data_IF_773686160274
#
_entry.id   IF_773686160274
#
_cell.length_a   1.000
_cell.length_b   1.000
_cell.length_c   1.000
_cell.angle_alpha   90.00
_cell.angle_beta   90.00
_cell.angle_gamma   90.00
#
_symmetry.space_group_name_H-M   'P 1'
#
loop_
_entity.id
_entity.type
_entity.pdbx_description
1 polymer ?
#
# COMPACT_ATOMS: atom_id res chain seq x y z
N UNK A 1 -8.11 -0.89 -4.23
CA UNK A 1 -9.00 -1.09 -3.67
C UNK A 1 -10.33 -0.70 -5.25
N UNK A 2 -9.96 0.53 -5.75
CA UNK A 2 -11.10 1.08 -6.66
C UNK A 2 -11.31 0.79 -7.74
N UNK A 3 -10.65 -0.26 -8.68
CA UNK A 3 -10.77 -1.56 -9.45
C UNK A 3 -11.97 -2.71 -9.01
N UNK A 4 -11.85 -3.11 -7.76
CA UNK A 4 -12.68 -3.99 -7.32
C UNK A 4 -14.03 -3.45 -6.90
N UNK A 5 -14.34 -2.11 -6.25
CA UNK A 5 -15.33 -1.34 -6.30
C UNK A 5 -16.11 -0.93 -7.28
N UNK A 6 -15.50 -0.46 -8.74
CA UNK A 6 -15.95 -0.58 -9.85
C UNK A 6 -17.29 -1.19 -10.68
N UNK A 7 -16.55 -2.98 -10.29
CA UNK A 7 -16.99 -4.07 -10.50
C UNK A 7 -18.30 -4.67 -9.29
N UNK A 8 -18.02 -3.95 -8.35
CA UNK A 8 -19.11 -4.66 -6.96
C UNK A 8 -20.00 -4.04 -7.17
N UNK A 9 -19.81 -2.47 -6.74
CA UNK A 9 -21.09 -1.80 -6.50
C UNK A 9 -22.24 -1.91 -7.97
N UNK A 10 -21.76 -1.93 -9.04
CA UNK A 10 -22.87 -2.31 -10.19
C UNK A 10 -23.84 -3.74 -9.96
N UNK A 11 -22.82 -4.51 -9.48
CA UNK A 11 -24.00 -5.62 -9.10
C UNK A 11 -24.55 -5.58 -8.03
N UNK A 12 -24.07 -5.45 -6.68
CA UNK A 12 -24.90 -5.01 -5.79
C UNK A 12 -25.90 -3.64 -5.78
N UNK A 13 -25.90 -2.70 -6.36
CA UNK A 13 -26.91 -1.47 -7.06
C UNK A 13 -27.99 -2.33 -7.62
N UNK A 14 -27.76 -3.11 -8.49
CA UNK A 14 -28.75 -3.69 -9.50
C UNK A 14 -29.51 -4.53 -8.91
N UNK A 15 -29.00 -5.45 -7.70
CA UNK A 15 -29.86 -6.52 -6.74
C UNK A 15 -30.76 -5.10 -5.46
N UNK A 16 -30.49 -4.22 -5.17
CA UNK A 16 -30.65 -3.29 -4.05
C UNK A 16 -32.06 -2.68 -4.87
N UNK A 17 -31.52 -1.94 -6.09
CA UNK A 17 -32.81 -1.19 -7.18
C UNK A 17 -34.15 -2.31 -7.07
N UNK A 18 -34.01 -3.81 -6.91
CA UNK A 18 -34.97 -4.49 -6.85
C UNK A 18 -35.95 -4.40 -5.20
N UNK A 19 -35.75 -3.52 -4.71
CA UNK A 19 -36.22 -3.69 -3.45
C UNK A 19 -36.34 -2.42 -2.71
N UNK A 20 -35.82 -0.98 -3.43
CA UNK A 20 -36.31 -0.30 -2.98
C UNK A 20 -35.30 0.86 -4.73
N UNK A 21 -36.60 1.79 -4.71
CA UNK A 21 -36.10 3.04 -5.66
C UNK A 21 -35.33 3.54 -5.67
N UNK A 22 -34.35 3.31 -6.76
CA UNK A 22 -33.16 3.78 -7.23
C UNK A 22 -33.11 5.29 -6.95
N UNK A 23 -32.11 5.45 -6.13
CA UNK A 23 -31.36 7.52 -5.96
C UNK A 23 -32.44 7.73 -4.69
N UNK A 24 -33.06 6.58 -4.24
CA UNK A 24 -33.47 7.09 -3.09
C UNK A 24 -32.54 6.62 -1.54
N UNK A 25 -32.75 7.16 -0.82
CA UNK A 25 -31.65 7.80 0.26
C UNK A 25 -31.66 6.38 1.15
N UNK A 26 -32.82 5.27 1.18
CA UNK A 26 -32.61 3.84 1.75
C UNK A 26 -31.69 3.79 0.79
N UNK A 27 -32.56 3.34 -0.47
CA UNK A 27 -31.47 2.60 -1.80
C UNK A 27 -29.89 3.12 -1.63
N UNK A 28 -29.58 4.22 -1.44
CA UNK A 28 -27.98 4.45 -1.55
C UNK A 28 -26.94 4.28 0.10
N UNK A 29 -28.07 4.22 1.06
CA UNK A 29 -27.78 3.27 2.34
C UNK A 29 -27.06 1.83 2.46
N UNK A 30 -28.15 1.22 1.65
CA UNK A 30 -28.12 -0.19 1.43
C UNK A 30 -27.38 -0.85 0.40
N UNK A 31 -26.85 -0.28 -0.56
CA UNK A 31 -25.96 -0.17 -1.36
C UNK A 31 -24.48 -0.55 -0.52
N UNK A 32 -24.10 1.06 0.37
CA UNK A 32 -23.22 1.36 0.60
C UNK A 32 -22.75 0.28 2.03
N UNK A 33 -23.74 -0.09 2.89
CA UNK A 33 -23.45 -1.35 3.58
C UNK A 33 -23.48 -2.29 3.14
N UNK A 34 -24.02 -3.33 1.96
CA UNK A 34 -23.54 -4.26 1.43
C UNK A 34 -22.39 -3.99 0.93
N UNK A 35 -21.52 -2.72 0.05
CA UNK A 35 -20.12 -3.03 -0.09
C UNK A 35 -19.49 -2.59 1.07
N UNK A 36 -19.66 -2.36 2.12
CA UNK A 36 -18.99 -2.55 3.19
C UNK A 36 -18.80 -3.54 3.74
N UNK A 37 -19.64 -4.58 3.79
CA UNK A 37 -19.83 -5.72 4.53
C UNK A 37 -18.66 -6.91 3.26
N UNK A 38 -19.45 -6.31 1.97
CA UNK A 38 -18.29 -7.61 0.69
C UNK A 38 -16.58 -6.88 1.05
N UNK A 39 -16.53 -5.44 0.81
CA UNK A 39 -15.11 -5.49 1.46
C UNK A 39 -14.36 -5.37 2.46
N UNK A 40 -15.23 -5.50 3.55
CA UNK A 40 -14.86 -6.52 4.71
C UNK A 40 -14.38 -7.71 5.01
N UNK A 41 -14.66 -8.50 3.90
CA UNK A 41 -14.39 -9.87 3.34
C UNK A 41 -13.49 -9.90 2.77
N UNK A 42 -13.29 -9.06 1.44
CA UNK A 42 -12.34 -9.35 0.81
C UNK A 42 -10.78 -8.74 1.23
N UNK A 43 -11.29 -7.83 1.97
CA UNK A 43 -9.81 -7.77 3.23
C UNK A 43 -9.37 -8.76 3.70
N UNK A 44 -10.29 -9.27 4.44
CA UNK A 44 -9.71 -10.84 5.19
C UNK A 44 -9.13 -11.74 4.67
N UNK A 45 -9.21 -11.56 2.94
CA UNK A 45 -9.04 -12.72 2.25
C UNK A 45 -7.33 -11.90 1.72
N UNK A 46 -7.52 -10.51 2.05
CA UNK A 46 -6.19 -9.81 1.55
C UNK A 46 -5.33 -10.33 2.81
N UNK A 47 -5.94 -10.15 3.64
CA UNK A 47 -4.82 -10.30 4.70
C UNK A 47 -4.81 -11.31 5.57
N UNK A 48 -4.99 -12.80 5.06
CA UNK A 48 -4.93 -13.93 5.24
C UNK A 48 -3.36 -14.17 5.60
N UNK A 49 -2.64 -15.66 6.34
CA UNK A 49 -1.82 -15.79 7.06
C UNK A 49 -0.86 -16.74 6.53
N UNK A 50 -1.95 -17.47 6.06
CA UNK A 50 -1.31 -18.65 5.40
C UNK A 50 -2.26 -18.60 4.01
N UNK A 51 -1.62 -19.57 2.85
CA UNK A 51 -2.27 -19.82 1.79
C UNK A 51 -3.45 -20.52 2.13
N UNK A 52 -3.75 -21.93 3.02
CA UNK A 52 -4.98 -22.46 3.33
C UNK A 52 -5.77 -21.28 3.78
N UNK A 53 -5.53 -20.30 4.55
CA UNK A 53 -6.92 -19.56 5.16
C UNK A 53 -7.26 -18.75 3.92
N UNK A 54 -6.31 -18.15 3.73
CA UNK A 54 -6.56 -17.46 2.21
C UNK A 54 -7.61 -18.03 1.07
N UNK A 55 -7.63 -19.45 0.62
CA UNK A 55 -8.05 -20.49 -0.04
C UNK A 55 -9.72 -20.82 0.40
N UNK A 56 -9.33 -21.02 1.68
CA UNK A 56 -10.90 -21.49 2.60
C UNK A 56 -11.85 -19.92 2.25
N UNK A 57 -10.82 -19.06 2.91
CA UNK A 57 -11.75 -17.47 2.85
C UNK A 57 -12.42 -17.08 1.53
N UNK A 58 -11.56 -17.53 0.65
CA UNK A 58 -12.11 -17.25 -0.63
C UNK A 58 -13.12 -18.16 -1.28
N UNK A 59 -12.97 -19.79 -0.60
CA UNK A 59 -14.09 -20.41 -1.26
C UNK A 59 -15.11 -20.05 -0.34
N UNK A 60 -15.60 -19.43 0.96
CA UNK A 60 -16.93 -19.15 1.69
C UNK A 60 -17.17 -17.64 1.10
N UNK A 61 -16.23 -17.11 0.20
CA UNK A 61 -16.46 -15.84 -0.06
C UNK A 61 -17.38 -15.68 -1.61
N UNK A 62 -16.87 -17.04 -2.27
CA UNK A 62 -17.62 -17.70 -3.50
C UNK A 62 -19.09 -18.21 -3.24
N UNK A 63 -19.39 -18.87 -2.01
CA UNK A 63 -20.60 -19.87 -1.49
C UNK A 63 -21.48 -18.80 -1.17
N UNK A 64 -20.95 -17.14 -0.30
CA UNK A 64 -21.79 -16.52 0.28
C UNK A 64 -22.36 -15.35 -1.09
N UNK A 65 -21.13 -14.77 -1.99
CA UNK A 65 -21.51 -14.10 -2.94
C UNK A 65 -21.68 -14.67 -4.42
N UNK A 66 -22.61 -16.00 -4.19
CA UNK A 66 -22.62 -16.57 -5.37
C UNK A 66 -23.58 -16.19 -6.20
N UNK A 67 -24.80 -15.69 -5.85
CA UNK A 67 -25.45 -14.33 -6.61
C UNK A 67 -24.75 -13.50 -7.95
N UNK A 68 -23.84 -13.19 -7.24
CA UNK A 68 -22.79 -11.83 -8.33
C UNK A 68 -21.81 -12.67 -9.00
N UNK A 69 -22.76 -13.13 -9.69
CA UNK A 69 -21.60 -14.43 -10.90
C UNK A 69 -20.58 -13.64 -11.56
N UNK A 70 -21.34 -12.60 -12.16
CA UNK A 70 -20.34 -11.55 -12.90
C UNK A 70 -19.10 -11.73 -12.45
N UNK A 71 -19.44 -10.66 -10.88
CA UNK A 71 -18.43 -9.94 -10.38
C UNK A 71 -17.05 -11.32 -9.76
N UNK A 72 -17.69 -12.18 -9.10
CA UNK A 72 -16.73 -13.72 -9.28
C UNK A 72 -16.05 -13.75 -10.42
N UNK A 73 -16.69 -14.06 -11.32
CA UNK A 73 -15.68 -14.55 -12.44
C UNK A 73 -15.12 -13.20 -12.44
N UNK A 74 -15.10 -12.12 -12.67
CA UNK A 74 -13.84 -11.29 -12.78
C UNK A 74 -13.10 -10.91 -11.69
N UNK A 75 -13.02 -11.64 -10.49
CA UNK A 75 -12.54 -11.90 -9.38
C UNK A 75 -11.76 -12.77 -9.59
N UNK A 76 -12.14 -13.90 -10.39
CA UNK A 76 -11.33 -15.47 -10.50
C UNK A 76 -10.28 -14.87 -11.71
N UNK A 77 -10.74 -14.12 -12.77
CA UNK A 77 -10.20 -14.61 -13.73
C UNK A 77 -9.53 -13.43 -14.21
N UNK A 78 -9.71 -12.51 -13.77
CA UNK A 78 -8.72 -10.91 -14.08
C UNK A 78 -7.69 -10.45 -12.55
N UNK A 79 -8.73 -10.32 -11.56
CA UNK A 79 -7.75 -9.99 -10.09
C UNK A 79 -6.73 -11.33 -9.71
N UNK A 80 -7.37 -12.27 -9.64
CA UNK A 80 -6.43 -13.47 -8.95
C UNK A 80 -5.56 -14.21 -9.52
N UNK A 81 -5.30 -14.27 -10.96
CA UNK A 81 -4.49 -14.82 -11.72
C UNK A 81 -3.20 -13.83 -11.59
N UNK A 82 -3.57 -12.43 -11.87
CA UNK A 82 -2.58 -11.33 -12.69
C UNK A 82 -2.12 -10.88 -11.11
N UNK A 83 -2.31 -11.23 -10.02
CA UNK A 83 -1.17 -10.38 -8.94
C UNK A 83 -1.12 -10.48 -7.58
N UNK A 84 -1.54 -11.95 -7.17
CA UNK A 84 -1.94 -11.98 -6.04
C UNK A 84 -0.84 -12.81 -4.92
N UNK A 85 0.63 -12.79 -5.73
CA UNK A 85 2.17 -12.68 -5.31
C UNK A 85 2.24 -11.60 -4.63
N UNK A 86 1.63 -10.28 -5.46
CA UNK A 86 2.26 -8.93 -5.21
C UNK A 86 1.74 -8.18 -4.18
N UNK A 87 0.46 -9.10 -3.29
CA UNK A 87 -0.16 -8.08 -2.14
C UNK A 87 -1.12 -8.75 -1.18
N UNK A 88 -1.15 -10.17 -1.20
CA UNK A 88 -1.67 -11.23 -0.53
C UNK A 88 -0.85 -11.22 0.89
N UNK A 89 -1.82 -11.20 1.68
CA UNK A 89 -0.07 -11.26 2.67
C UNK A 89 0.38 -12.65 3.24
N UNK A 90 -0.18 -13.92 2.70
CA UNK A 90 0.20 -14.72 2.75
C UNK A 90 1.45 -15.06 1.80
N UNK A 91 1.82 -14.18 0.46
CA UNK A 91 3.11 -14.03 -0.26
C UNK A 91 3.95 -13.29 0.16
N UNK A 92 3.24 -11.82 0.78
CA UNK A 92 4.26 -10.75 0.92
C UNK A 92 5.00 -10.93 2.08
N UNK A 93 4.39 -11.48 2.80
CA UNK A 93 4.95 -11.54 4.66
C UNK A 93 6.29 -12.01 4.80
N UNK A 94 7.20 -12.67 3.57
CA UNK A 94 8.55 -12.65 3.65
C UNK A 94 9.18 -11.47 3.07
N UNK A 95 8.91 -10.72 2.55
CA UNK A 95 9.54 -9.51 2.33
C UNK A 95 9.71 -8.24 2.79
N UNK A 96 10.72 -7.66 3.35
CA UNK A 96 10.45 -6.29 4.06
C UNK A 96 9.65 -4.95 2.98
N UNK A 97 8.78 -4.78 4.22
CA UNK A 97 7.71 -4.30 3.45
C UNK A 97 7.09 -2.68 4.57
N UNK A 98 7.70 -2.82 5.71
CA UNK A 98 7.56 -1.94 6.65
C UNK A 98 5.91 -1.33 6.98
N UNK A 99 5.44 -2.69 6.96
CA UNK A 99 4.06 -2.40 6.81
C UNK A 99 3.02 -1.45 6.07
N UNK A 100 4.09 -0.83 4.82
CA UNK A 100 3.41 -0.20 4.28
C UNK A 100 2.91 -1.05 2.77
N UNK A 101 1.42 -1.51 3.08
CA UNK A 101 0.86 -2.63 2.30
C UNK A 101 -0.42 -1.53 2.14
N UNK A 102 -0.58 -0.38 2.14
CA UNK A 102 -1.42 0.52 1.97
C UNK A 102 -1.28 1.49 0.68
N UNK A 103 -2.35 1.84 -0.24
CA UNK A 103 -2.00 2.63 -1.36
C UNK A 103 -2.33 4.34 -1.22
N UNK A 104 -2.39 4.60 -0.03
CA UNK A 104 -2.63 5.97 0.74
C UNK A 104 -1.71 7.17 0.61
N UNK A 105 -0.99 6.37 0.92
CA UNK A 105 0.55 7.15 0.55
C UNK A 105 0.37 7.55 -1.17
N UNK A 106 0.51 6.84 -2.08
CA UNK A 106 0.75 6.87 -3.07
C UNK A 106 -0.50 7.90 -3.72
N UNK A 107 -2.14 7.31 -3.07
CA UNK A 107 -3.07 8.45 -3.34
C UNK A 107 -3.14 9.55 -2.85
N UNK A 108 -2.13 10.07 -1.85
CA UNK A 108 -1.72 11.51 -0.93
C UNK A 108 -0.88 12.15 -2.35
N UNK A 109 -0.34 11.25 -2.75
CA UNK A 109 0.84 11.89 -3.28
C UNK A 109 0.46 12.16 -4.67
N UNK A 110 -0.30 11.98 -5.34
CA UNK A 110 -1.02 11.70 -6.14
C UNK A 110 -2.00 13.11 -6.33
N UNK A 111 -3.07 13.17 -5.51
CA UNK A 111 -3.51 14.24 -5.11
C UNK A 111 -2.94 15.35 -4.88
N UNK A 112 -1.49 15.56 -4.11
CA UNK A 112 -1.07 16.12 -3.94
C UNK A 112 -0.58 16.68 -5.57
N UNK A 113 -0.21 16.20 -6.39
CA UNK A 113 0.48 16.45 -7.68
C UNK A 113 -1.10 17.07 -8.56
N UNK A 114 -2.09 16.40 -8.10
CA UNK A 114 -2.88 16.38 -9.30
C UNK A 114 -3.83 18.08 -8.46
N UNK A 115 -3.99 18.26 -7.32
CA UNK A 115 -4.41 19.62 -6.62
C UNK A 115 -4.51 21.17 -7.03
N UNK A 116 -3.00 21.07 -7.95
CA UNK A 116 -2.71 22.72 -8.20
C UNK A 116 -2.85 22.34 -10.06
N UNK A 117 -2.73 21.78 -10.29
CA UNK A 117 -2.89 21.72 -12.46
C UNK A 117 -4.53 22.27 -12.01
N UNK A 118 -5.37 22.34 -11.58
CA UNK A 118 -6.69 22.37 -12.03
C UNK A 118 -7.37 23.77 -12.71
N UNK A 119 -6.19 23.99 -13.59
CA UNK A 119 -7.40 25.25 -14.24
C UNK A 119 -6.79 25.08 -15.55
N UNK A 120 -7.91 24.58 -16.74
CA UNK A 120 -7.91 24.29 -18.16
C UNK A 120 -7.37 24.85 -19.31
N UNK A 121 -6.62 25.76 -19.13
CA UNK A 121 -5.76 27.01 -19.45
C UNK A 121 -4.39 27.58 -19.16
N UNK A 122 -3.46 26.19 -18.61
CA UNK A 122 -2.44 26.45 -18.36
C UNK A 122 -1.44 25.61 -19.63
N UNK A 123 -0.74 26.47 -19.67
CA UNK A 123 0.89 26.34 -20.57
C UNK A 123 1.55 24.84 -20.16
N UNK A 124 1.57 24.19 -20.83
CA UNK A 124 2.04 22.62 -20.32
C UNK A 124 3.72 22.98 -19.62
N UNK A 125 4.50 23.72 -20.20
CA UNK A 125 5.84 24.50 -18.95
C UNK A 125 5.40 24.53 -17.46
N UNK A 126 4.15 25.63 -17.39
CA UNK A 126 3.73 25.96 -16.35
C UNK A 126 3.02 24.62 -15.31
N UNK A 127 2.92 23.61 -16.05
CA UNK A 127 2.25 22.95 -15.19
C UNK A 127 3.48 21.95 -14.72
N UNK A 128 4.77 21.52 -15.70
CA UNK A 128 5.58 20.69 -15.21
C UNK A 128 6.60 21.95 -14.04
N UNK A 129 6.58 23.19 -14.11
CA UNK A 129 7.50 23.84 -13.12
C UNK A 129 6.81 24.07 -11.90
N UNK A 130 5.39 24.16 -11.81
CA UNK A 130 4.44 23.69 -10.36
C UNK A 130 4.73 22.10 -10.25
N UNK A 131 4.79 21.16 -10.88
CA UNK A 131 5.20 19.33 -10.31
C UNK A 131 6.21 19.63 -9.56
N UNK A 132 7.21 20.45 -10.52
CA UNK A 132 8.60 20.65 -9.30
C UNK A 132 8.78 21.44 -7.74
N UNK A 133 7.90 22.64 -8.12
CA UNK A 133 7.68 23.23 -6.57
C UNK A 133 7.39 22.31 -6.12
N UNK A 134 6.07 21.48 -6.39
CA UNK A 134 5.44 20.57 -4.88
C UNK A 134 6.19 19.64 -4.62
N UNK A 135 6.77 18.95 -5.86
CA UNK A 135 8.15 17.78 -5.37
C UNK A 135 9.16 18.34 -4.25
N UNK A 136 9.77 19.73 -4.63
CA UNK A 136 10.56 20.64 -3.93
C UNK A 136 9.78 20.96 -2.18
N UNK A 137 8.76 21.34 -2.46
CA UNK A 137 8.08 21.34 -0.94
C UNK A 137 7.62 20.46 -0.40
N UNK A 138 7.46 18.94 -0.46
CA UNK A 138 7.80 17.88 -0.18
C UNK A 138 9.05 17.50 0.43
N UNK A 139 9.94 17.53 -0.10
CA UNK A 139 11.19 17.22 0.22
C UNK A 139 11.82 17.85 1.35
N UNK A 140 11.24 19.58 0.77
CA UNK A 140 11.53 20.26 2.48
C UNK A 140 11.11 20.10 3.63
N UNK A 141 9.69 19.71 3.54
CA UNK A 141 8.76 19.31 4.16
C UNK A 141 9.44 17.84 5.22
N UNK A 142 9.80 17.17 4.39
CA UNK A 142 10.63 15.81 4.90
C UNK A 142 11.49 15.81 5.68
N UNK A 143 12.76 16.79 4.75
CA UNK A 143 13.74 17.71 5.57
C UNK A 143 13.46 17.90 6.99
N UNK A 144 12.57 18.85 6.97
CA UNK A 144 12.12 19.65 7.89
C UNK A 144 11.86 18.32 8.96
N UNK A 145 10.54 17.78 9.14
CA UNK A 145 10.45 16.79 10.25
C UNK A 145 11.75 15.78 10.28
N UNK A 146 12.36 15.47 9.62
CA UNK A 146 13.57 14.58 9.68
C UNK A 146 14.81 15.66 10.53
N UNK A 147 14.42 16.75 10.82
CA UNK A 147 15.68 17.52 11.47
C UNK A 147 15.24 17.84 12.74
N UNK A 148 13.86 17.87 12.82
CA UNK A 148 12.89 18.27 13.93
C UNK A 148 12.99 17.26 14.98
N UNK A 149 12.68 15.85 14.34
CA UNK A 149 12.91 14.53 15.30
C UNK A 149 14.12 14.42 16.12
N UNK A 150 15.54 14.79 15.05
CA UNK A 150 16.75 14.56 15.33
C UNK A 150 16.45 16.22 16.73
N UNK A 151 15.92 16.55 16.84
CA UNK A 151 16.41 17.76 17.74
C UNK A 151 15.38 17.62 19.28
N UNK A 152 14.82 16.57 19.01
CA UNK A 152 13.92 15.89 19.97
C UNK A 152 13.82 15.12 21.15
N UNK A 153 14.33 15.38 22.27
CA UNK A 153 14.72 14.35 23.27
C UNK A 153 13.48 12.98 23.65
N UNK A 154 13.33 12.22 22.88
CA UNK A 154 12.77 11.11 23.48
C UNK A 154 12.63 10.80 24.64
N UNK A 155 11.45 11.46 26.30
CA UNK A 155 11.55 10.83 27.49
C UNK A 155 10.58 9.48 27.81
N UNK A 156 10.86 9.05 28.65
CA UNK A 156 9.58 8.50 29.21
C UNK A 156 9.90 6.54 28.83
N UNK A 157 11.19 6.68 28.12
CA UNK A 157 11.54 4.92 27.04
C UNK A 157 11.88 4.28 28.68
N UNK A 158 11.79 3.11 28.85
CA UNK A 158 12.75 1.65 29.31
C UNK A 158 14.11 1.82 29.30
N UNK A 159 14.78 1.72 29.50
CA UNK A 159 16.24 1.36 29.88
C UNK A 159 16.50 0.85 29.25
N UNK A 160 15.71 -0.55 28.63
CA UNK A 160 16.40 -1.31 27.41
C UNK A 160 16.37 -0.27 26.01
N UNK A 161 15.49 0.65 26.36
CA UNK A 161 16.37 1.85 24.68
C UNK A 161 17.35 2.44 24.89
N UNK A 162 18.05 2.30 26.03
CA UNK A 162 18.95 3.42 25.99
C UNK A 162 20.16 3.11 25.01
N UNK A 163 20.11 1.71 24.33
CA UNK A 163 21.52 2.12 23.54
C UNK A 163 20.99 2.52 22.05
N UNK A 164 19.50 2.93 21.79
CA UNK A 164 19.35 2.84 20.52
C UNK A 164 18.84 4.50 20.18
N UNK A 165 18.95 5.52 21.43
CA UNK A 165 18.25 6.95 21.22
C UNK A 165 19.15 7.32 20.73
N UNK A 166 18.92 8.06 19.14
CA UNK A 166 19.84 9.02 18.73
C UNK A 166 20.19 8.45 17.22
N UNK A 167 20.40 6.91 18.12
CA UNK A 167 21.08 5.99 16.73
C UNK A 167 19.91 5.60 15.84
N UNK A 168 18.80 5.54 15.78
CA UNK A 168 17.56 4.60 15.51
C UNK A 168 16.22 5.71 15.07
N UNK A 169 15.81 5.90 14.29
CA UNK A 169 14.44 6.81 13.95
C UNK A 169 13.35 6.30 14.96
N UNK A 170 12.98 7.39 15.48
CA UNK A 170 11.95 7.74 16.88
C UNK A 170 10.62 7.10 16.12
N UNK A 171 10.43 6.77 14.87
CA UNK A 171 9.16 6.04 14.56
C UNK A 171 9.69 4.42 14.67
N UNK A 172 10.86 3.75 14.26
CA UNK A 172 11.31 2.45 14.75
C UNK A 172 11.23 2.26 16.34
N UNK A 173 11.78 2.99 17.23
CA UNK A 173 11.36 3.45 18.72
C UNK A 173 10.05 3.16 19.07
N UNK A 174 9.35 3.87 18.04
CA UNK A 174 7.62 3.95 18.63
C UNK A 174 7.04 2.70 18.29
N UNK A 175 7.48 2.13 17.45
CA UNK A 175 6.63 0.98 16.64
C UNK A 175 7.28 -0.53 17.73
N UNK A 176 8.58 0.02 18.61
CA UNK A 176 9.61 -1.44 19.62
C UNK A 176 8.40 -0.94 20.42
N UNK A 177 8.23 0.24 21.03
CA UNK A 177 7.88 0.63 22.37
C UNK A 177 6.76 0.02 22.58
N UNK A 178 5.93 0.15 21.49
CA UNK A 178 4.05 -0.66 21.23
C UNK A 178 4.26 -2.10 21.58
N UNK A 179 5.05 -2.89 20.74
CA UNK A 179 5.42 -4.34 21.88
C UNK A 179 5.51 -4.16 22.70
N UNK A 180 7.01 -3.73 22.92
CA UNK A 180 6.92 -3.76 24.98
C UNK A 180 5.80 -3.05 25.63
N UNK A 181 5.28 -2.56 25.31
CA UNK A 181 4.35 -2.16 26.62
C UNK A 181 3.36 -3.12 26.18
N UNK A 182 3.03 -3.90 25.68
CA UNK A 182 1.92 -4.84 24.99
C UNK A 182 2.51 -5.89 25.76
N UNK A 183 3.56 -6.33 25.72
CA UNK A 183 3.92 -8.05 26.67
C UNK A 183 4.66 -7.56 27.63
N UNK A 184 5.20 -6.67 28.16
CA UNK A 184 6.52 -6.63 28.95
C UNK A 184 5.99 -5.16 30.07
N UNK A 185 5.00 -4.26 29.63
CA UNK A 185 4.01 -3.22 30.19
C UNK A 185 3.54 -3.42 31.63
N UNK A 186 3.22 -2.15 32.39
CA UNK A 186 2.68 -2.44 33.63
C UNK A 186 1.03 -2.90 33.50
N UNK A 187 0.34 -2.18 32.33
CA UNK A 187 -0.70 -2.64 32.10
C UNK A 187 -1.30 -3.83 31.06
N UNK A 188 -1.34 -4.85 32.01
CA UNK A 188 -2.31 -6.49 31.46
C UNK A 188 -1.12 -6.99 30.55
N UNK A 189 -0.12 -7.28 30.89
CA UNK A 189 0.61 -8.17 29.49
C UNK A 189 0.19 -9.33 29.01
N UNK A 190 0.88 -9.38 27.92
CA UNK A 190 0.12 -10.47 26.99
C UNK A 190 0.74 -11.85 27.29
N UNK A 191 0.65 -12.87 26.66
CA UNK A 191 1.43 -14.34 26.94
C UNK A 191 2.59 -13.90 25.45
N UNK A 192 3.86 -14.19 26.09
CA UNK A 192 4.64 -14.16 25.30
C UNK A 192 4.24 -15.63 24.56
N UNK A 193 4.31 -15.97 23.15
CA UNK A 193 4.48 -17.25 22.73
C UNK A 193 5.91 -17.83 22.61
N UNK A 194 6.13 -19.02 22.80
CA UNK A 194 7.43 -19.66 23.18
C UNK A 194 8.40 -19.04 21.66
N UNK A 195 7.73 -19.70 20.57
CA UNK A 195 8.15 -19.57 19.34
C UNK A 195 8.10 -18.41 18.52
N UNK A 196 9.05 -17.97 18.12
CA UNK A 196 9.38 -16.50 16.99
C UNK A 196 9.36 -17.14 15.83
N UNK A 197 8.11 -16.05 15.31
CA UNK A 197 7.60 -16.50 13.69
C UNK A 197 8.85 -15.57 13.27
N UNK A 198 9.16 -14.83 13.59
CA UNK A 198 10.79 -13.85 13.00
C UNK A 198 10.08 -12.73 12.10
N UNK A 199 8.95 -12.54 11.59
CA UNK A 199 7.94 -11.63 11.03
C UNK A 199 8.56 -10.41 11.22
N UNK A 200 8.20 -9.44 12.41
CA UNK A 200 8.97 -8.38 13.15
C UNK A 200 10.24 -7.96 12.25
N UNK A 201 11.17 -8.48 12.66
CA UNK A 201 12.68 -8.49 11.93
C UNK A 201 12.34 -8.60 10.89
N UNK A 202 11.56 -9.71 9.95
CA UNK A 202 11.90 -9.93 8.23
C UNK A 202 10.71 -8.91 7.62
N UNK A 203 9.75 -8.61 7.88
CA UNK A 203 8.52 -7.55 7.43
C UNK A 203 9.10 -6.43 8.01
N UNK A 204 9.51 -5.87 8.87
CA UNK A 204 9.21 -4.39 9.48
C UNK A 204 10.68 -4.31 9.62
N UNK A 205 11.24 -4.77 10.07
CA UNK A 205 12.97 -4.49 10.65
C UNK A 205 12.97 -4.33 11.73
N UNK A 206 12.41 -4.71 12.53
CA UNK A 206 11.97 -4.16 14.13
C UNK A 206 12.29 -4.95 14.98
N UNK A 207 12.71 -5.11 16.21
CA UNK A 207 13.13 -6.21 17.25
C UNK A 207 11.61 -7.00 17.14
N UNK A 208 11.65 -8.27 17.30
CA UNK A 208 10.51 -9.10 18.16
C UNK A 208 10.31 -8.83 19.37
N UNK A 209 9.48 -9.48 20.23
CA UNK A 209 9.29 -9.37 21.52
C UNK A 209 10.71 -10.15 22.39
N UNK A 210 10.50 -11.17 21.62
CA UNK A 210 11.43 -12.34 22.14
C UNK A 210 12.89 -11.55 22.47
N UNK A 211 13.26 -10.76 21.32
CA UNK A 211 14.68 -9.86 21.17
C UNK A 211 15.01 -8.68 22.34
N UNK A 212 13.30 -7.75 22.41
CA UNK A 212 13.57 -7.38 23.53
C UNK A 212 13.49 -7.91 24.73
N UNK A 213 12.37 -8.98 25.14
CA UNK A 213 12.36 -9.41 26.47
C UNK A 213 13.73 -10.27 26.85
N UNK A 214 14.67 -10.84 25.86
CA UNK A 214 16.02 -11.20 26.12
C UNK A 214 16.90 -10.12 26.64
N UNK A 215 16.78 -8.62 25.91
CA UNK A 215 17.61 -7.42 26.32
C UNK A 215 17.06 -7.12 27.78
N UNK A 216 15.60 -7.72 28.37
CA UNK A 216 14.72 -6.90 29.36
C UNK A 216 15.36 -7.66 30.76
N UNK A 217 15.45 -9.46 30.22
CA UNK A 217 15.90 -9.94 31.02
C UNK A 217 17.41 -9.81 31.93
N UNK A 218 18.01 -9.83 31.00
CA UNK A 218 19.36 -9.32 31.06
C UNK A 218 20.20 -8.12 31.54
N UNK A 219 19.15 -7.28 32.10
CA UNK A 219 19.43 -6.17 32.42
C UNK A 219 20.02 -5.12 30.95
N UNK A 220 20.09 -5.52 30.24
CA UNK A 220 20.76 -5.17 28.90
C UNK A 220 19.20 -3.72 28.54
N UNK A 221 20.53 -3.16 27.10
CA UNK A 221 19.76 -2.56 26.28
C UNK A 221 20.03 -3.11 24.68
N UNK A 222 18.66 -2.86 23.88
CA UNK A 222 18.89 -3.15 22.28
C UNK A 222 19.76 -2.16 21.82
N UNK A 223 20.42 -2.88 20.96
CA UNK A 223 21.69 -2.77 19.86
C UNK A 223 21.12 -2.10 18.30
N UNK A 224 21.77 -1.06 18.03
CA UNK A 224 21.75 -0.52 16.60
C UNK A 224 21.46 -1.95 15.54
N UNK A 225 21.70 -3.29 15.85
CA UNK A 225 21.86 -4.58 15.09
C UNK A 225 20.89 -5.01 14.92
N UNK A 226 20.09 -4.76 16.33
CA UNK A 226 18.61 -5.44 16.48
C UNK A 226 17.40 -4.72 15.48
N UNK A 227 17.54 -3.56 15.02
CA UNK A 227 17.16 -2.88 13.88
C UNK A 227 17.91 -2.80 12.13
N UNK A 228 16.61 -3.18 11.39
CA UNK A 228 17.03 -3.04 9.99
C UNK A 228 17.51 -1.79 9.31
N UNK A 229 18.40 -1.65 8.47
CA UNK A 229 19.18 -0.33 7.93
C UNK A 229 18.52 0.50 7.60
N UNK A 230 17.36 0.07 7.20
CA UNK A 230 16.06 1.49 6.85
C UNK A 230 16.16 2.57 7.78
N UNK A 231 16.08 2.09 9.37
CA UNK A 231 15.89 2.73 10.65
C UNK A 231 16.79 3.05 10.79
N UNK A 232 17.94 3.47 10.41
CA UNK A 232 19.31 4.11 11.40
C UNK A 232 19.31 5.26 10.59
N UNK A 233 19.25 6.49 11.50
CA UNK A 233 19.52 7.84 11.26
C UNK A 233 20.87 8.15 10.83
N UNK A 234 22.09 7.43 10.97
CA UNK A 234 23.02 7.44 9.85
C UNK A 234 23.13 6.38 8.48
N UNK A 235 22.88 6.41 7.59
CA UNK A 235 23.34 5.98 6.12
C UNK A 235 24.61 5.50 5.88
N UNK A 236 25.84 6.59 6.07
CA UNK A 236 27.21 6.52 5.97
C UNK A 236 27.88 5.74 6.98
N UNK A 237 28.31 4.70 7.46
CA UNK A 237 29.39 4.17 7.13
C UNK A 237 29.82 2.82 7.14
N UNK A 238 28.74 1.64 7.03
CA UNK A 238 29.38 0.38 6.70
C UNK A 238 28.67 0.32 4.73
N UNK A 239 29.99 0.40 3.99
CA UNK A 239 29.91 0.11 2.87
C UNK A 239 28.67 -0.63 1.86
N UNK A 240 28.98 0.07 0.82
CA UNK A 240 28.15 -0.44 -0.16
C UNK A 240 27.56 -2.19 -0.41
N UNK A 241 26.62 -2.20 0.34
CA UNK A 241 25.67 -3.19 -0.23
C UNK A 241 24.43 -2.67 -0.76
N UNK A 242 24.50 -2.21 -1.93
CA UNK A 242 23.38 -2.48 -2.90
C UNK A 242 22.21 -3.35 -2.72
N UNK A 243 21.03 -2.58 -2.05
CA UNK A 243 19.45 -2.98 -1.74
C UNK A 243 19.41 -4.18 -2.96
N UNK A 244 19.05 -5.52 -3.65
CA UNK A 244 19.34 -6.10 -4.54
C UNK A 244 17.79 -5.33 -5.12
N UNK A 245 18.09 -4.62 -6.46
CA UNK A 245 17.41 -3.72 -7.04
C UNK A 245 15.94 -4.92 -7.19
N UNK A 246 15.13 -4.84 -7.38
CA UNK A 246 14.04 -5.91 -7.82
C UNK A 246 14.52 -6.02 -9.42
N UNK A 247 15.27 -7.13 -9.74
CA UNK A 247 15.22 -7.74 -10.79
C UNK A 247 14.26 -7.70 -11.30
N UNK A 248 13.26 -6.90 -12.31
CA UNK A 248 12.52 -6.69 -13.04
C UNK A 248 12.98 -7.69 -13.86
N UNK A 249 12.77 -9.16 -14.05
CA UNK A 249 13.48 -10.05 -15.37
C UNK A 249 12.52 -9.49 -16.14
N UNK A 250 12.85 -8.62 -17.40
CA UNK A 250 12.41 -8.73 -18.93
C UNK A 250 11.97 -10.30 -18.91
N UNK A 251 10.68 -10.38 -18.30
CA UNK A 251 10.26 -11.78 -19.20
C UNK A 251 10.07 -10.72 -20.55
N UNK A 252 11.01 -11.06 -21.31
CA UNK A 252 10.94 -11.21 -22.82
C UNK A 252 9.43 -10.83 -23.06
N UNK A 253 9.42 -9.15 -24.04
CA UNK A 253 8.45 -8.78 -24.96
C UNK A 253 8.91 -9.41 -26.05
N UNK A 254 7.75 -10.20 -26.43
CA UNK A 254 7.56 -10.66 -27.74
C UNK A 254 7.94 -9.92 -28.91
N UNK A 255 8.84 -10.20 -29.16
CA UNK A 255 9.27 -9.41 -30.90
C UNK A 255 8.31 -9.23 -31.64
N UNK A 256 7.75 -8.43 -32.17
CA UNK A 256 6.86 -7.99 -33.59
C UNK A 256 5.91 -9.03 -33.40
N UNK A 257 4.46 -8.27 -33.92
CA UNK A 257 3.65 -8.49 -34.44
C UNK A 257 3.20 -6.88 -35.00
N UNK A 258 2.94 -6.60 -36.72
CA UNK A 258 2.93 -5.56 -37.03
C UNK A 258 1.37 -4.95 -36.97
N UNK A 259 1.82 -3.49 -36.28
CA UNK A 259 0.70 -2.95 -36.02
C UNK A 259 0.87 -2.10 -37.28
N UNK A 260 -0.39 -2.33 -38.39
CA UNK A 260 -0.99 -1.27 -39.32
C UNK A 260 -1.33 -0.34 -39.04
N UNK A 261 -0.31 0.55 -39.65
CA UNK A 261 -0.35 2.06 -39.66
C UNK A 261 -1.19 2.91 -40.42
N UNK A 262 -2.38 2.91 -39.58
CA UNK A 262 -3.60 3.71 -40.04
C UNK A 262 -3.34 5.05 -39.46
N UNK A 263 -3.08 6.01 -40.45
CA UNK A 263 -3.07 7.41 -40.63
C UNK A 263 -4.31 7.51 -41.03
N UNK A 264 -5.05 8.73 -40.32
CA UNK A 264 -6.41 9.22 -40.33
C UNK A 264 -5.86 10.17 -42.03
N UNK A 265 -6.93 9.41 -42.87
CA UNK A 265 -7.03 10.35 -44.06
C UNK A 265 -8.19 11.49 -44.33
N UNK A 266 -7.60 12.75 -43.70
CA UNK A 266 -8.45 13.91 -43.84
C UNK A 266 -9.27 13.68 -45.34
N UNK A 267 -10.15 14.25 -45.20
CA UNK A 267 -11.14 14.28 -46.62
C UNK A 267 -10.78 15.27 -47.24
N UNK A 268 -10.04 15.32 -48.75
CA UNK A 268 -10.49 16.13 -49.73
C UNK A 268 -11.40 16.75 -50.16
N UNK A 269 -11.37 17.97 -49.85
CA UNK A 269 -12.67 19.00 -50.66
C UNK A 269 -12.58 18.89 -51.75
N UNK A 270 -13.67 18.43 -52.65
CA UNK A 270 -13.16 18.36 -54.13
C UNK A 270 -13.98 20.17 -53.83
N UNK A 271 -13.11 20.66 -54.88
CA UNK A 271 -13.35 22.14 -55.61
C UNK A 271 -13.71 21.86 -56.97
N UNK A 272 -15.24 22.24 -57.42
CA UNK A 272 -16.00 22.22 -58.25
C UNK A 272 -15.36 23.39 -59.14
N UNK A 273 -14.61 23.40 -60.49
CA UNK A 273 -14.27 24.39 -61.59
C UNK A 273 -14.75 23.92 -62.69
N UNK A 274 -16.24 24.32 -63.04
CA UNK A 274 -16.38 24.00 -64.60
C UNK A 274 -16.87 25.66 -64.31
N UNK A 275 -15.82 26.19 -65.66
CA UNK A 275 -16.32 27.51 -66.54
C UNK A 275 -16.21 27.06 -67.97
N UNK A 276 -17.53 27.08 -68.39
CA UNK A 276 -18.05 27.54 -69.74
C UNK A 276 -17.05 27.27 -70.69
N UNK A 277 -17.90 26.93 -71.58
CA UNK A 277 -18.08 26.89 -73.25
C UNK A 277 -19.60 26.70 -74.14
#
# INVERSE_FOLDING_TARGET
MNNIETHAKPAISKEVAALHPKGSEPYKQMVNEQWELMEGRITKIITAYTEEEMQELWSEFKREYSRFRKFITYMTTEWFPSCPRQFLRCYTKQYFHIDETATSRVEGAHWTLKRDPQVANKDLFDVVRRFQAAIEAQVDKIRSQVAKQKGRKQSGLHPVFGGVLGVISEEAIRRTQKIFNTYLGTENPQAISPDCSGLSKETRGIPCIHTIHKAWDIGGALSKTDFHRHWHNDPSRDGADSDPKPQYSKTSEPESDDFPNRRPTVPTVLTNQNGSS
#
